data_IF_244319820661
#
_entry.id   IF_244319820661
#
_cell.length_a   1.000
_cell.length_b   1.000
_cell.length_c   1.000
_cell.angle_alpha   90.00
_cell.angle_beta   90.00
_cell.angle_gamma   90.00
#
_symmetry.space_group_name_H-M   'P 1'
#
loop_
_entity.id
_entity.type
_entity.pdbx_description
1 polymer ?
#
# COMPACT_ATOMS: atom_id res chain seq x y z
N UNK A 1 -48.84 -2.36 -17.98
CA UNK A 1 -48.30 -2.67 -18.39
C UNK A 1 -46.87 -1.87 -18.64
N UNK A 2 -46.83 -0.34 -19.10
CA UNK A 2 -45.54 0.37 -19.30
C UNK A 2 -45.21 0.57 -17.45
N UNK A 3 -45.87 1.04 -16.65
CA UNK A 3 -45.45 1.10 -15.29
C UNK A 3 -44.70 0.07 -14.62
N UNK A 4 -44.70 -1.15 -15.02
CA UNK A 4 -44.38 -2.40 -14.53
C UNK A 4 -42.95 -2.50 -14.81
N UNK A 5 -42.87 -2.46 -16.43
CA UNK A 5 -41.92 -2.66 -17.23
C UNK A 5 -40.33 -1.20 -17.16
N UNK A 6 -41.22 0.02 -16.44
CA UNK A 6 -40.37 1.07 -16.06
C UNK A 6 -39.79 0.46 -14.37
N UNK A 7 -40.69 0.28 -13.55
CA UNK A 7 -40.17 -0.14 -12.70
C UNK A 7 -38.91 -1.74 -12.37
N UNK A 8 -39.60 -2.64 -13.17
CA UNK A 8 -38.34 -3.99 -13.50
C UNK A 8 -36.95 -2.61 -13.89
N UNK A 9 -37.25 -2.16 -15.11
CA UNK A 9 -35.82 -1.61 -15.72
C UNK A 9 -35.66 -0.94 -14.21
N UNK A 10 -35.84 0.31 -13.28
CA UNK A 10 -35.27 0.85 -12.28
C UNK A 10 -34.53 -0.19 -11.56
N UNK A 11 -35.32 -1.22 -11.18
CA UNK A 11 -34.96 -2.15 -9.93
C UNK A 11 -33.67 -3.01 -10.71
N UNK A 12 -33.22 -3.40 -11.60
CA UNK A 12 -32.40 -3.62 -12.74
C UNK A 12 -31.07 -2.72 -12.94
N UNK A 13 -30.92 -1.80 -12.82
CA UNK A 13 -30.20 -0.48 -12.99
C UNK A 13 -30.11 -0.21 -11.27
N UNK A 14 -30.60 -0.63 -10.31
CA UNK A 14 -30.46 -1.10 -8.75
C UNK A 14 -29.56 -1.99 -8.33
N UNK A 15 -29.99 -2.84 -8.60
CA UNK A 15 -28.99 -3.97 -8.53
C UNK A 15 -27.39 -4.44 -9.55
N UNK A 16 -27.69 -3.41 -10.03
CA UNK A 16 -26.29 -3.54 -10.74
C UNK A 16 -25.27 -2.65 -10.51
N UNK A 17 -25.84 -1.51 -9.88
CA UNK A 17 -24.86 -0.35 -9.15
C UNK A 17 -24.10 -0.76 -7.79
N UNK A 18 -25.64 -1.66 -7.07
CA UNK A 18 -24.71 -2.47 -5.71
C UNK A 18 -23.48 -3.64 -6.06
N UNK A 19 -23.84 -4.03 -7.65
CA UNK A 19 -22.54 -5.19 -7.57
C UNK A 19 -20.91 -5.01 -7.73
N UNK A 20 -21.17 -3.76 -7.84
CA UNK A 20 -19.67 -3.79 -8.26
C UNK A 20 -18.34 -3.09 -7.29
N UNK A 21 -18.83 -2.29 -5.92
CA UNK A 21 -18.07 -2.33 -5.05
C UNK A 21 -17.47 -3.64 -4.18
N UNK A 22 -18.34 -4.85 -4.29
CA UNK A 22 -18.06 -5.61 -3.29
C UNK A 22 -17.22 -6.85 -3.80
N UNK A 23 -17.32 -6.58 -5.19
CA UNK A 23 -16.39 -7.94 -5.98
C UNK A 23 -14.79 -7.55 -5.99
N UNK A 24 -14.16 -6.36 -5.32
CA UNK A 24 -13.24 -6.29 -5.07
C UNK A 24 -12.59 -6.28 -3.86
N UNK A 25 -13.53 -6.55 -2.72
CA UNK A 25 -13.62 -6.13 -1.07
C UNK A 25 -13.11 -7.74 -0.94
N UNK A 26 -14.09 -8.42 -1.20
CA UNK A 26 -14.19 -9.89 -0.49
C UNK A 26 -13.52 -11.16 -0.83
N UNK A 27 -12.57 -10.80 -1.89
CA UNK A 27 -11.43 -12.02 -1.99
C UNK A 27 -10.03 -12.38 -1.20
N UNK A 28 -9.77 -11.36 0.05
CA UNK A 28 -8.46 -11.37 0.55
C UNK A 28 -8.64 -12.47 1.72
N UNK A 29 -9.21 -12.55 2.32
CA UNK A 29 -9.53 -12.64 3.64
C UNK A 29 -8.88 -14.20 4.29
N UNK A 30 -8.61 -15.29 3.57
CA UNK A 30 -8.33 -16.59 4.05
C UNK A 30 -7.09 -17.13 3.57
N UNK A 31 -6.27 -17.13 1.95
CA UNK A 31 -5.77 -17.14 1.84
C UNK A 31 -4.72 -16.67 0.13
N UNK A 32 -4.72 -15.22 0.58
CA UNK A 32 -4.15 -14.23 -0.14
C UNK A 32 -2.65 -14.82 -0.94
N UNK A 33 -1.92 -15.79 -1.41
CA UNK A 33 -0.58 -16.08 -2.04
C UNK A 33 -0.65 -14.70 -3.03
N UNK A 34 0.33 -13.98 -2.59
CA UNK A 34 0.48 -12.74 -3.37
C UNK A 34 2.28 -12.79 -3.80
N UNK A 35 2.44 -12.51 -5.05
CA UNK A 35 3.79 -12.72 -5.88
C UNK A 35 4.37 -11.56 -5.45
N UNK A 36 3.73 -10.69 -5.60
CA UNK A 36 4.03 -8.81 -5.66
C UNK A 36 3.63 -7.92 -4.62
N UNK A 37 4.18 -7.05 -4.41
CA UNK A 37 3.38 -6.04 -3.17
C UNK A 37 2.13 -5.36 -4.50
N UNK A 38 1.81 -5.43 -5.65
CA UNK A 38 0.74 -5.09 -6.40
C UNK A 38 -0.39 -6.06 -6.00
N UNK A 39 -0.14 -7.33 -5.58
CA UNK A 39 -1.26 -7.87 -5.37
C UNK A 39 -1.88 -7.15 -4.04
N UNK A 40 -1.10 -6.91 -3.02
CA UNK A 40 -1.30 -6.64 -1.90
C UNK A 40 -2.44 -5.37 -1.41
N UNK A 41 -2.43 -4.57 -2.50
CA UNK A 41 -3.47 -3.63 -2.48
C UNK A 41 -2.53 -2.14 -1.91
N UNK A 42 -3.33 -1.00 -2.02
CA UNK A 42 -2.43 -0.30 -0.90
C UNK A 42 -2.25 -0.50 0.07
N UNK A 43 -0.57 0.82 0.20
CA UNK A 43 -0.03 0.52 1.88
C UNK A 43 0.20 -0.48 1.98
N UNK A 44 0.33 -1.80 1.42
CA UNK A 44 0.32 -3.12 1.98
C UNK A 44 1.82 -4.09 1.06
N UNK A 45 2.43 -4.72 1.28
CA UNK A 45 3.89 -5.39 0.81
C UNK A 45 3.27 -6.70 0.77
N UNK A 46 3.68 -7.57 -0.02
CA UNK A 46 3.94 -9.06 -0.33
C UNK A 46 4.98 -9.48 0.20
N UNK A 47 5.52 -10.41 1.51
CA UNK A 47 6.11 -10.91 1.70
C UNK A 47 6.62 -12.56 1.19
N UNK A 48 7.08 -12.67 0.18
CA UNK A 48 7.14 -13.23 -0.71
C UNK A 48 7.59 -14.70 -0.18
N UNK A 49 8.23 -14.78 1.13
CA UNK A 49 8.92 -16.14 1.65
C UNK A 49 7.86 -16.66 1.88
N UNK A 50 6.58 -16.03 2.64
CA UNK A 50 5.41 -16.98 2.89
C UNK A 50 4.23 -16.54 2.25
N UNK A 51 3.98 -15.43 0.79
CA UNK A 51 3.03 -15.46 0.03
C UNK A 51 1.99 -14.96 0.71
N UNK A 52 2.46 -13.71 2.15
CA UNK A 52 1.12 -13.16 2.67
C UNK A 52 1.40 -11.50 2.27
N UNK A 53 0.23 -10.71 2.74
CA UNK A 53 0.24 -9.78 2.53
C UNK A 53 0.30 -8.75 4.24
N UNK A 54 1.39 -8.14 4.31
CA UNK A 54 1.35 -7.56 5.55
C UNK A 54 1.52 -5.50 5.41
N UNK A 55 1.42 -4.76 6.08
CA UNK A 55 1.06 -3.92 5.93
C UNK A 55 2.76 -3.12 6.15
N UNK A 56 2.62 -2.37 5.09
CA UNK A 56 3.70 -1.59 5.25
C UNK A 56 4.10 -0.62 6.25
N UNK A 57 5.31 -0.63 6.79
CA UNK A 57 6.11 -0.02 8.13
C UNK A 57 5.55 1.61 8.19
N UNK A 58 5.07 1.81 9.13
CA UNK A 58 5.14 3.31 9.85
C UNK A 58 5.67 4.22 9.71
N UNK A 59 6.21 5.39 10.11
CA UNK A 59 6.88 6.22 10.76
C UNK A 59 7.55 5.65 11.78
N UNK A 60 8.65 6.29 11.83
CA UNK A 60 10.03 5.63 13.11
C UNK A 60 9.87 4.27 13.27
N UNK A 61 8.91 3.13 12.58
CA UNK A 61 9.23 1.84 12.56
C UNK A 61 10.53 1.25 12.08
N UNK A 62 10.78 0.16 12.41
CA UNK A 62 12.37 -0.36 11.96
C UNK A 62 11.95 -1.12 10.79
N UNK A 63 13.11 -0.37 10.05
CA UNK A 63 12.93 -1.16 8.65
C UNK A 63 14.43 -1.84 8.01
N UNK A 64 14.10 -2.85 7.46
CA UNK A 64 15.57 -3.25 6.85
C UNK A 64 15.30 -3.28 5.41
N UNK A 65 16.35 -3.23 4.36
CA UNK A 65 16.39 -3.23 3.07
C UNK A 65 15.75 -4.54 2.58
N UNK A 66 15.88 -5.53 3.28
CA UNK A 66 15.43 -6.77 2.86
C UNK A 66 13.76 -7.44 3.49
N UNK A 67 13.24 -6.56 3.84
CA UNK A 67 11.42 -6.65 4.26
C UNK A 67 10.96 -5.68 3.52
N UNK A 68 9.54 -5.98 4.20
CA UNK A 68 8.66 -4.80 3.72
C UNK A 68 8.97 -3.60 4.01
N UNK A 69 8.86 -2.68 2.72
CA UNK A 69 8.84 -1.29 2.64
C UNK A 69 7.94 -0.83 3.45
N UNK A 70 8.61 0.76 3.58
CA UNK A 70 7.79 1.84 4.37
C UNK A 70 6.63 2.36 3.56
N UNK A 71 5.84 2.57 4.37
CA UNK A 71 4.84 3.60 3.60
C UNK A 71 5.13 4.79 2.53
N UNK A 72 4.27 5.07 2.00
CA UNK A 72 4.35 6.02 0.76
C UNK A 72 5.07 7.44 1.57
N UNK A 73 5.71 7.63 0.90
CA UNK A 73 5.99 9.26 1.28
C UNK A 73 7.42 8.69 2.61
N UNK A 74 7.45 7.95 3.49
CA UNK A 74 8.47 7.30 3.66
C UNK A 74 9.72 6.61 3.25
N UNK A 75 10.99 6.62 3.42
CA UNK A 75 11.88 6.09 3.05
C UNK A 75 13.03 5.51 4.19
N UNK A 76 13.21 4.15 4.47
CA UNK A 76 13.87 3.77 5.54
C UNK A 76 15.66 4.42 5.04
N UNK A 77 16.09 5.09 6.30
CA UNK A 77 17.14 5.79 6.59
C UNK A 77 17.49 5.29 7.80
N UNK A 78 18.99 5.44 7.68
CA UNK A 78 20.19 5.03 9.11
C UNK A 78 20.05 6.05 9.82
N UNK A 79 19.41 6.15 10.88
CA UNK A 79 19.11 6.92 12.40
C UNK A 79 20.46 6.60 13.15
N UNK A 80 21.03 5.36 13.00
CA UNK A 80 22.13 5.70 14.41
C UNK A 80 23.52 4.82 13.61
N UNK A 81 24.24 5.63 14.37
CA UNK A 81 25.61 5.14 13.40
C UNK A 81 26.49 5.18 14.16
N UNK A 82 27.23 3.24 14.46
CA UNK A 82 28.40 3.38 15.52
C UNK A 82 29.89 3.09 14.77
N UNK A 83 29.86 4.03 14.96
CA UNK A 83 31.49 4.70 13.98
C UNK A 83 30.96 4.67 13.00
N UNK A 84 31.61 3.80 11.81
CA UNK A 84 31.37 3.88 10.37
C UNK A 84 30.24 2.84 10.16
N UNK A 85 29.52 2.23 10.86
CA UNK A 85 28.00 0.92 10.35
C UNK A 85 27.45 1.54 10.59
N UNK A 86 26.33 2.00 9.92
CA UNK A 86 24.86 1.86 9.96
C UNK A 86 23.95 0.90 11.07
N UNK A 87 24.06 0.87 12.06
CA UNK A 87 23.45 0.31 13.01
C UNK A 87 21.86 -0.17 13.30
N UNK A 88 21.39 1.17 12.94
CA UNK A 88 19.46 1.15 13.06
C UNK A 88 19.02 1.57 11.72
N UNK A 89 17.88 1.34 10.75
CA UNK A 89 17.50 2.11 9.74
C UNK A 89 15.93 1.97 10.39
N UNK A 90 15.35 3.44 10.20
CA UNK A 90 13.63 3.40 10.65
C UNK A 90 13.28 4.13 9.50
N UNK A 91 11.55 3.84 9.51
CA UNK A 91 11.35 4.67 8.50
C UNK A 91 10.91 6.23 8.39
N UNK A 92 11.24 6.97 7.79
CA UNK A 92 11.46 8.57 8.18
C UNK A 92 11.17 9.20 6.40
N UNK A 93 10.55 10.57 6.74
CA UNK A 93 9.84 11.06 5.63
C UNK A 93 10.68 11.01 4.21
N UNK A 94 10.66 10.88 3.19
CA UNK A 94 11.78 11.04 2.61
C UNK A 94 12.04 12.89 2.31
N UNK A 95 13.65 12.81 2.21
CA UNK A 95 13.63 14.27 2.06
C UNK A 95 13.00 15.01 0.67
N UNK A 96 12.15 15.72 1.31
CA UNK A 96 11.70 16.85 0.14
C UNK A 96 12.66 17.34 -0.31
N UNK A 97 13.25 17.05 -1.96
CA UNK A 97 14.42 17.57 -2.38
C UNK A 97 13.64 19.30 -2.41
N UNK A 98 14.34 19.97 -1.66
CA UNK A 98 14.04 21.42 -1.71
C UNK A 98 14.78 22.09 -3.45
N UNK A 99 13.82 22.24 -4.27
CA UNK A 99 14.18 22.83 -5.66
C UNK A 99 15.40 24.24 -4.83
N UNK A 100 16.63 23.92 -5.12
CA UNK A 100 17.78 25.24 -5.00
C UNK A 100 18.70 24.96 -3.75
N UNK A 101 19.62 24.09 -3.85
CA UNK A 101 21.08 25.54 -3.84
C UNK A 101 22.29 25.68 -5.10
N UNK A 102 22.11 25.84 -6.07
CA UNK A 102 23.22 26.33 -6.94
C UNK A 102 23.98 27.14 -5.49
N UNK A 103 25.28 26.60 -6.21
CA UNK A 103 26.61 27.28 -5.88
C UNK A 103 27.20 26.93 -4.53
N UNK A 104 28.50 26.22 -4.54
CA UNK A 104 29.46 27.13 -4.75
C UNK A 104 30.67 26.07 -4.88
N UNK A 105 31.39 26.56 -5.91
CA UNK A 105 33.14 26.66 -6.36
C UNK A 105 34.10 25.96 -5.06
#
# INVERSE_FOLDING_TARGET
MKVLAVLLLFVAVAASYKLQDEHEREKRFLFGDCKADSDCGADKCCLSSIDYCYDKLDLDDFCSVSLCGCKDGLSCQATHQIGSVNVYHRCRPVPTEAPGSGDLS
#
